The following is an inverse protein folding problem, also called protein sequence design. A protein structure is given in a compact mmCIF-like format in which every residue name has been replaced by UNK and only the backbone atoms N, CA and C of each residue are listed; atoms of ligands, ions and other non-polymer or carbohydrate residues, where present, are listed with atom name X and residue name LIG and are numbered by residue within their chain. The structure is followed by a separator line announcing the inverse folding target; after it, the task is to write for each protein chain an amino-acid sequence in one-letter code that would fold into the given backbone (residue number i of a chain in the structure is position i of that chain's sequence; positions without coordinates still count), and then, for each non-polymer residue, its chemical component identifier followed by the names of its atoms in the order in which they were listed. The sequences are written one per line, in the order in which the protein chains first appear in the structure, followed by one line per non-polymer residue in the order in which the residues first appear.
data_IF_771837789393
#
_entry.id   IF_771837789393
#
_cell.length_a   1.000
_cell.length_b   1.000
_cell.length_c   1.000
_cell.angle_alpha   90.00
_cell.angle_beta   90.00
_cell.angle_gamma   90.00
#
_symmetry.space_group_name_H-M   'P 1'
#
loop_
_entity.id
_entity.type
_entity.pdbx_description
1 polymer ?
#
# COMPACT_ATOMS: atom_id res chain seq x y z
N UNK A 1 5.86 -0.30 -15.39
CA UNK A 1 4.49 -0.31 -15.87
C UNK A 1 3.16 -0.13 -14.80
N UNK A 2 2.60 0.22 -14.48
CA UNK A 2 1.69 0.16 -13.45
C UNK A 2 0.54 -1.29 -13.34
N UNK A 3 0.16 -1.94 -12.58
CA UNK A 3 -0.96 -2.98 -12.38
C UNK A 3 -1.48 -3.07 -11.53
N UNK A 4 -2.97 -3.37 -11.86
CA UNK A 4 -3.99 -3.17 -10.82
C UNK A 4 -4.10 -4.29 -10.11
N UNK A 5 -5.21 -4.38 -8.96
CA UNK A 5 -5.17 -6.05 -8.29
C UNK A 5 -6.42 -5.25 -7.11
N UNK A 6 -7.38 -6.76 -7.48
CA UNK A 6 -8.83 -6.04 -6.16
C UNK A 6 -9.07 -7.51 -5.77
N UNK A 7 -9.46 -6.79 -4.39
CA UNK A 7 -9.16 -7.94 -3.07
C UNK A 7 -10.20 -7.12 -2.05
N UNK A 8 -10.93 -8.33 -1.18
CA UNK A 8 -12.33 -8.47 -0.43
C UNK A 8 -11.15 -7.56 0.71
N UNK A 9 -11.97 -6.39 1.05
CA UNK A 9 -11.61 -5.81 2.34
C UNK A 9 -13.12 -5.53 3.40
N UNK A 10 -12.52 -6.56 4.60
CA UNK A 10 -14.04 -6.27 5.86
C UNK A 10 -14.87 -4.95 5.70
N UNK A 11 -15.88 -5.37 6.09
CA UNK A 11 -16.84 -4.18 6.69
C UNK A 11 -17.73 -4.66 7.22
N UNK A 12 -18.94 -4.02 8.40
CA UNK A 12 -19.81 -3.72 9.29
C UNK A 12 -20.89 -4.87 8.74
N UNK A 13 -21.03 -4.27 7.06
CA UNK A 13 -21.80 -4.78 5.85
C UNK A 13 -21.93 -6.43 5.14
N UNK A 14 -20.82 -6.86 5.60
CA UNK A 14 -19.85 -7.95 4.47
C UNK A 14 -18.54 -7.54 3.70
N UNK A 15 -17.68 -8.31 3.41
CA UNK A 15 -16.71 -7.96 2.68
C UNK A 15 -16.91 -6.90 1.30
N UNK A 16 -16.17 -6.10 1.14
CA UNK A 16 -16.51 -5.24 -0.12
C UNK A 16 -15.06 -5.14 -1.07
N UNK A 17 -15.31 -5.26 -2.42
CA UNK A 17 -14.23 -5.32 -3.27
C UNK A 17 -13.33 -3.68 -3.40
N UNK A 18 -11.91 -3.77 -2.81
CA UNK A 18 -11.78 -2.73 -3.52
C UNK A 18 -10.30 -2.76 -4.59
N UNK A 19 -10.00 -2.19 -4.88
CA UNK A 19 -9.19 -1.67 -6.04
C UNK A 19 -7.71 -0.87 -5.53
N UNK A 20 -6.67 -1.63 -6.29
CA UNK A 20 -5.70 -0.43 -6.10
C UNK A 20 -4.85 -0.84 -7.28
N UNK A 21 -4.03 0.34 -7.72
CA UNK A 21 -3.08 0.39 -8.59
C UNK A 21 -1.42 0.51 -7.69
N UNK A 22 -0.58 -0.18 -8.39
CA UNK A 22 0.57 -0.46 -8.29
C UNK A 22 1.57 -0.82 -8.67
N UNK A 23 3.19 -0.05 -8.79
CA UNK A 23 4.19 -0.69 -9.75
C UNK A 23 4.65 -1.77 -8.59
N UNK A 24 5.95 -2.92 -9.12
CA UNK A 24 6.57 -3.59 -8.81
C UNK A 24 7.47 -3.62 -9.66
N UNK A 25 9.03 -3.56 -9.01
CA UNK A 25 10.30 -3.53 -9.68
C UNK A 25 11.73 -3.79 -8.88
N UNK A 26 12.53 -4.60 -9.31
CA UNK A 26 13.60 -5.26 -8.59
C UNK A 26 12.99 -6.51 -7.75
N UNK A 27 14.00 -7.36 -7.38
CA UNK A 27 14.05 -8.45 -6.43
C UNK A 27 14.85 -8.29 -5.39
N UNK A 28 14.31 -9.11 -4.25
CA UNK A 28 14.63 -9.17 -2.81
C UNK A 28 13.89 -9.13 -1.85
N UNK A 29 14.11 -8.60 -0.94
CA UNK A 29 12.75 -8.42 0.17
C UNK A 29 12.28 -7.00 -0.32
N UNK A 30 10.66 -7.23 0.46
CA UNK A 30 9.85 -6.76 -0.07
C UNK A 30 9.88 -5.31 0.88
N UNK A 31 10.20 -4.14 0.09
CA UNK A 31 9.86 -2.85 0.71
C UNK A 31 8.21 -2.26 0.01
N UNK A 32 7.58 -2.10 0.85
CA UNK A 32 6.04 -1.29 0.42
C UNK A 32 6.66 0.29 0.43
N UNK A 33 5.99 1.07 -0.32
CA UNK A 33 5.94 3.01 -0.56
C UNK A 33 4.64 3.25 -0.30
N UNK A 34 4.72 4.40 0.78
CA UNK A 34 3.35 4.94 0.71
C UNK A 34 3.59 6.24 0.34
N UNK A 35 2.70 6.98 -0.63
CA UNK A 35 2.85 8.63 -0.62
C UNK A 35 1.92 9.16 0.58
N UNK A 36 2.02 10.42 0.94
CA UNK A 36 1.56 11.41 1.41
C UNK A 36 0.21 11.85 0.64
N UNK A 37 -0.48 12.57 1.66
CA UNK A 37 -1.86 13.23 1.18
C UNK A 37 -1.42 14.15 -0.12
N UNK A 38 -2.74 14.12 -1.42
CA UNK A 38 -2.03 15.19 -2.29
C UNK A 38 -1.40 14.38 -3.40
N UNK A 39 -0.58 13.27 -3.63
CA UNK A 39 0.16 12.55 -3.98
C UNK A 39 -0.44 11.20 -4.52
N UNK A 40 0.33 10.52 -5.76
CA UNK A 40 0.77 9.71 -6.45
C UNK A 40 1.78 8.72 -6.02
N UNK A 41 2.11 7.56 -6.44
CA UNK A 41 3.09 6.27 -5.96
C UNK A 41 4.47 7.20 -7.07
N UNK A 42 4.19 8.11 -7.84
CA UNK A 42 5.45 8.40 -8.46
C UNK A 42 6.00 9.32 -7.78
N UNK A 43 5.71 9.89 -6.71
CA UNK A 43 6.73 10.56 -5.94
C UNK A 43 7.98 9.83 -5.08
N UNK A 44 7.55 8.72 -5.89
CA UNK A 44 8.88 7.75 -4.95
C UNK A 44 9.66 7.34 -6.54
N UNK A 45 9.75 8.18 -8.09
CA UNK A 45 10.17 7.45 -8.85
C UNK A 45 12.11 8.35 -8.88
N UNK A 46 11.96 9.46 -7.95
CA UNK A 46 13.95 9.41 -8.15
C UNK A 46 14.45 8.43 -7.43
N UNK A 47 13.74 7.67 -6.50
CA UNK A 47 14.59 6.86 -5.38
C UNK A 47 14.42 5.00 -5.97
N UNK A 48 12.91 5.09 -6.70
CA UNK A 48 12.97 3.67 -6.91
C UNK A 48 13.95 2.65 -7.68
N UNK A 49 14.35 3.28 -8.72
CA UNK A 49 15.48 2.13 -9.35
C UNK A 49 16.85 1.71 -8.42
N UNK A 50 16.96 3.42 -7.33
CA UNK A 50 18.16 3.11 -6.22
C UNK A 50 17.79 1.85 -5.56
N UNK A 51 16.69 2.04 -5.21
CA UNK A 51 16.24 1.04 -3.91
C UNK A 51 16.02 -0.23 -5.08
N UNK A 52 14.90 -0.42 -5.62
CA UNK A 52 15.18 -1.67 -6.91
C UNK A 52 16.43 -2.39 -6.84
N UNK A 53 17.71 -1.84 -6.99
CA UNK A 53 19.07 -2.48 -7.31
C UNK A 53 18.91 -3.15 -5.96
N UNK A 54 18.41 -3.34 -4.85
CA UNK A 54 18.49 -4.41 -3.42
C UNK A 54 17.18 -5.04 -2.75
N UNK A 55 15.91 -4.53 -3.58
CA UNK A 55 14.31 -4.91 -3.12
C UNK A 55 13.69 -4.97 -3.88
N UNK A 56 12.78 -5.71 -3.69
CA UNK A 56 11.63 -5.62 -4.29
C UNK A 56 10.56 -5.04 -3.50
N UNK A 57 10.51 -3.66 -4.66
CA UNK A 57 10.00 -2.34 -4.18
C UNK A 57 8.66 -2.34 -5.43
N UNK A 58 7.47 -2.20 -4.03
CA UNK A 58 6.22 -2.25 -4.46
C UNK A 58 5.87 -0.54 -3.99
N UNK A 59 5.29 0.17 -4.94
CA UNK A 59 4.84 1.60 -5.29
C UNK A 59 3.37 1.39 -5.06
N UNK A 60 2.68 2.27 -4.39
CA UNK A 60 1.08 2.02 -4.10
C UNK A 60 0.61 3.35 -4.20
N UNK A 61 -0.69 3.77 -5.16
CA UNK A 61 -1.46 4.56 -4.91
C UNK A 61 -2.64 4.51 -3.86
N UNK A 62 -2.50 5.36 -3.27
CA UNK A 62 -3.44 5.00 -1.50
C UNK A 62 -4.98 4.78 -2.44
N UNK A 63 -6.19 4.76 -1.88
CA UNK A 63 -7.12 4.62 -2.22
C UNK A 63 -7.73 6.00 -2.08
N UNK A 64 -8.60 6.53 -3.53
CA UNK A 64 -8.73 7.24 -4.28
C UNK A 64 -7.60 8.11 -4.58
N UNK A 65 -6.12 7.99 -4.74
CA UNK A 65 -5.61 8.95 -5.32
C UNK A 65 -4.85 8.10 -6.97
N UNK A 66 -4.32 8.88 -6.86
CA UNK A 66 -3.70 8.24 -8.71
C UNK A 66 -4.45 7.40 -9.68
N UNK A 67 -4.04 6.12 -9.94
CA UNK A 67 -4.94 5.37 -11.03
C UNK A 67 -5.97 4.32 -9.66
N UNK A 68 -5.54 4.71 -8.18
CA UNK A 68 -6.13 4.02 -7.58
C UNK A 68 -7.53 4.49 -7.59
N UNK A 69 -9.03 3.71 -7.96
CA UNK A 69 -10.19 4.55 -6.84
C UNK A 69 -10.27 4.28 -5.81
N UNK A 70 -11.20 5.22 -5.21
CA UNK A 70 -11.76 5.63 -3.97
C UNK A 70 -11.74 4.49 -3.42
N UNK A 71 -12.09 4.18 -1.53
CA UNK A 71 -12.65 3.12 -1.29
C UNK A 71 -14.11 2.73 -1.69
N UNK A 72 -14.68 1.61 -1.94
CA UNK A 72 -16.23 1.32 -2.26
C UNK A 72 -17.34 1.73 -1.15
N UNK A 73 -18.34 2.35 -1.41
CA UNK A 73 -19.55 2.58 -0.47
C UNK A 73 -20.07 1.75 0.60
N UNK A 74 -19.77 1.88 1.76
CA UNK A 74 -19.42 1.32 3.07
C UNK A 74 -18.62 0.82 3.57
N UNK A 75 -17.65 1.49 3.19
CA UNK A 75 -15.91 0.98 3.52
C UNK A 75 -16.02 2.89 3.80
N UNK A 76 -14.82 2.79 5.19
CA UNK A 76 -14.74 4.35 6.04
C UNK A 76 -12.85 4.61 5.03
N UNK A 77 -13.14 6.02 5.32
CA UNK A 77 -11.85 6.69 4.83
C UNK A 77 -11.23 6.33 6.31
N UNK A 78 -11.51 5.74 6.71
CA UNK A 78 -10.40 5.95 8.58
C UNK A 78 -9.25 4.73 8.60
N UNK A 79 -8.51 4.87 9.17
CA UNK A 79 -7.20 4.37 9.80
C UNK A 79 -6.90 2.93 9.67
N UNK A 80 -8.22 2.21 10.00
CA UNK A 80 -8.32 0.92 10.53
C UNK A 80 -8.34 0.07 8.78
N UNK A 81 -9.36 1.15 8.40
CA UNK A 81 -10.12 0.46 6.95
C UNK A 81 -8.88 0.50 5.76
N UNK A 82 -7.91 1.73 5.62
CA UNK A 82 -6.96 1.71 4.73
C UNK A 82 -6.01 0.96 5.38
N UNK A 83 -5.94 0.44 6.74
CA UNK A 83 -4.63 -0.36 6.89
C UNK A 83 -4.96 -1.80 6.71
N UNK A 84 -6.68 -2.25 6.87
CA UNK A 84 -6.99 -3.54 6.09
C UNK A 84 -6.66 -3.55 4.76
N UNK A 85 -7.17 -2.83 3.88
CA UNK A 85 -6.60 -2.80 2.54
C UNK A 85 -5.70 -2.87 2.14
N UNK A 86 -4.72 -2.11 3.09
CA UNK A 86 -3.07 -2.29 2.66
C UNK A 86 -2.78 -4.26 2.62
N UNK A 87 -3.14 -4.11 4.05
CA UNK A 87 -2.73 -5.77 4.60
C UNK A 87 -3.17 -6.75 3.42
N UNK A 88 -4.83 -6.56 2.83
CA UNK A 88 -5.05 -7.03 1.84
C UNK A 88 -4.08 -7.22 0.20
N UNK A 89 -3.80 -6.33 -0.11
CA UNK A 89 -2.65 -5.66 -0.62
C UNK A 89 -1.65 -6.69 -0.75
N UNK A 90 -0.78 -6.93 0.15
CA UNK A 90 0.29 -7.43 0.85
C UNK A 90 -0.22 -9.55 0.78
N UNK A 91 -1.21 -9.58 0.67
CA UNK A 91 -1.12 -11.04 1.06
C UNK A 91 -1.84 -11.22 -0.41
N UNK A 92 -2.41 -10.69 -1.14
CA UNK A 92 -2.61 -10.88 -2.36
C UNK A 92 -1.69 -10.84 -3.25
N UNK A 93 -0.53 -9.80 -3.49
CA UNK A 93 0.70 -9.85 -3.61
C UNK A 93 1.63 -11.54 -3.46
N UNK A 94 1.24 -12.01 -2.50
CA UNK A 94 1.56 -12.91 -1.70
C UNK A 94 3.32 -12.23 -0.81
N UNK A 95 3.12 -11.09 -0.51
CA UNK A 95 4.21 -10.41 0.39
C UNK A 95 4.05 -10.76 1.94
N UNK A 96 4.22 -11.30 2.84
CA UNK A 96 4.57 -11.61 4.26
C UNK A 96 5.47 -10.17 4.83
N UNK A 97 4.62 -9.77 5.46
CA UNK A 97 5.33 -8.59 6.05
C UNK A 97 6.65 -8.31 5.40
N UNK A 98 6.53 -7.19 4.77
CA UNK A 98 7.52 -6.48 3.84
C UNK A 98 7.99 -5.12 5.18
N UNK A 99 9.09 -4.01 4.75
CA UNK A 99 9.35 -3.35 5.18
C UNK A 99 8.52 -1.78 4.28
N UNK A 100 8.20 -0.92 5.54
CA UNK A 100 7.68 -0.25 4.66
C UNK A 100 8.57 1.13 5.11
N UNK A 101 7.71 2.14 3.85
CA UNK A 101 8.59 3.58 3.76
C UNK A 101 7.27 4.31 3.83
N UNK A 102 6.99 5.34 4.49
CA UNK A 102 5.98 6.51 4.29
C UNK A 102 5.79 7.66 4.39
N UNK A 103 5.65 8.82 3.87
CA UNK A 103 5.57 10.04 3.79
C UNK A 103 4.32 10.61 4.10
N UNK A 104 4.46 11.51 5.14
CA UNK A 104 3.00 12.09 5.72
C UNK A 104 1.87 11.08 5.98
N UNK A 105 0.73 11.12 5.47
CA UNK A 105 0.01 10.12 5.46
C UNK A 105 0.49 8.56 5.09
N UNK A 106 1.39 8.21 4.35
CA UNK A 106 1.60 7.10 4.75
C UNK A 106 2.97 6.72 5.19
N UNK A 107 3.43 7.71 6.19
CA UNK A 107 4.27 7.57 7.72
C UNK A 107 3.22 6.89 8.34
N UNK A 108 1.63 7.58 8.50
CA UNK A 108 0.79 7.51 9.63
C UNK A 108 0.04 6.04 9.27
N UNK A 109 0.31 5.47 7.99
CA UNK A 109 -0.54 4.20 7.43
C UNK A 109 1.20 3.29 8.12
N UNK A 110 2.15 3.23 7.49
CA UNK A 110 3.04 2.51 7.87
C UNK A 110 3.67 2.43 9.28
N UNK A 111 3.53 2.92 10.32
CA UNK A 111 2.95 3.24 11.85
C UNK A 111 2.60 2.44 12.39
N UNK A 112 0.88 2.29 12.02
CA UNK A 112 -0.19 1.98 12.22
C UNK A 112 -0.03 0.72 11.48
N UNK A 113 0.59 0.16 10.74
CA UNK A 113 0.94 -1.04 9.88
C UNK A 113 1.53 -2.10 10.72
N UNK A 114 2.89 -1.24 11.48
CA UNK A 114 3.92 -1.69 12.61
C UNK A 114 3.19 -2.05 13.70
N UNK A 115 2.31 -1.02 14.56
CA UNK A 115 1.28 -1.20 15.58
C UNK A 115 0.25 -2.73 15.60
N UNK A 116 -0.03 -2.66 14.12
CA UNK A 116 -0.64 -4.27 13.94
C UNK A 116 -0.13 -5.15 13.72
N UNK A 117 1.34 -5.11 13.73
CA UNK A 117 2.95 -6.47 13.25
C UNK A 117 2.06 -6.93 11.87
N UNK A 118 1.60 -6.21 10.91
CA UNK A 118 1.43 -6.17 9.47
C UNK A 118 3.41 -6.30 8.94
N UNK A 119 4.45 -5.89 9.51
CA UNK A 119 5.15 -5.10 8.91
C UNK A 119 6.41 -6.23 9.91
N UNK A 120 7.56 -5.97 8.77
CA UNK A 120 8.67 -6.51 9.40
C UNK A 120 9.43 -5.05 10.38
N UNK A 121 9.45 -3.99 9.48
CA UNK A 121 10.01 -2.90 9.74
C UNK A 121 9.11 -1.76 9.29
N UNK A 122 9.49 -0.48 9.60
CA UNK A 122 8.82 0.49 9.28
C UNK A 122 9.59 1.83 8.96
N UNK A 123 10.06 2.65 7.70
CA UNK A 123 11.10 3.98 7.97
C UNK A 123 10.07 4.94 7.57
#
# INVERSE_FOLDING_TARGET
MSATVSFPVPSPHGPRTATLSYARVGDGEPLLLLHGIGHHRQAWDPVIHLLAGERDVVSVDLPGFGASPALPDGLRHDLPTMNAALGALCETLEIDRPHVAGNSLGGLLALEMGREKLVRSVT
#
